data_IF_370267168256
#
_entry.id   IF_370267168256
#
_cell.length_a   1.000
_cell.length_b   1.000
_cell.length_c   1.000
_cell.angle_alpha   90.00
_cell.angle_beta   90.00
_cell.angle_gamma   90.00
#
_symmetry.space_group_name_H-M   'P 1'
#
loop_
_entity.id
_entity.type
_entity.pdbx_description
1 polymer ?
#
# COMPACT_ATOMS: atom_id res chain seq x y z
N UNK A 1 2.77 -3.39 50.80
CA UNK A 1 3.11 -2.29 49.21
C UNK A 1 3.91 -2.94 48.55
N UNK A 2 3.11 -3.73 47.39
CA UNK A 2 4.06 -4.02 46.23
C UNK A 2 3.90 -2.95 45.07
N UNK A 3 5.47 -2.12 44.99
CA UNK A 3 5.56 -1.47 43.95
C UNK A 3 5.60 -2.00 42.64
N UNK A 4 4.51 -1.85 41.92
CA UNK A 4 4.37 -2.52 40.71
C UNK A 4 5.41 -1.52 39.77
N UNK A 5 7.13 -2.36 39.69
CA UNK A 5 7.34 -1.91 38.65
C UNK A 5 6.22 -1.30 37.27
N UNK A 6 6.53 -0.40 36.23
CA UNK A 6 6.19 0.06 35.32
C UNK A 6 7.07 -0.88 33.69
N UNK A 7 6.30 -1.65 33.52
CA UNK A 7 6.98 -2.66 32.10
C UNK A 7 7.59 -1.76 31.57
N UNK A 8 8.79 -1.61 31.22
CA UNK A 8 9.51 -1.18 30.21
C UNK A 8 9.06 -1.94 28.47
N UNK A 9 8.77 -0.65 28.71
CA UNK A 9 7.91 -1.09 27.19
C UNK A 9 9.48 -0.98 25.98
N UNK A 10 9.97 -2.44 25.78
CA UNK A 10 10.73 -2.52 25.45
C UNK A 10 11.31 -2.04 23.53
N UNK A 11 11.57 -0.79 23.79
CA UNK A 11 11.68 -0.14 22.65
C UNK A 11 12.17 -0.52 21.40
N UNK A 12 12.17 -0.96 20.41
CA UNK A 12 12.79 -1.50 19.05
C UNK A 12 13.94 -0.93 18.91
N UNK A 13 15.21 -1.77 18.87
CA UNK A 13 16.50 -1.35 18.70
C UNK A 13 16.96 -0.40 17.91
N UNK A 14 16.01 -0.02 17.31
CA UNK A 14 16.19 1.08 15.99
C UNK A 14 15.95 2.54 16.66
N UNK A 15 15.70 2.83 17.70
CA UNK A 15 15.47 4.21 18.27
C UNK A 15 15.24 5.40 17.13
N UNK A 16 14.09 4.39 16.69
CA UNK A 16 13.82 5.44 15.41
C UNK A 16 11.97 6.31 16.36
N UNK A 17 12.27 7.65 16.36
CA UNK A 17 11.38 8.84 16.68
C UNK A 17 10.02 9.04 15.73
N UNK A 18 8.91 8.35 16.02
CA UNK A 18 7.59 8.82 15.12
C UNK A 18 7.68 10.28 14.29
N UNK A 19 7.51 10.32 13.04
CA UNK A 19 8.03 11.70 12.45
C UNK A 19 6.84 12.40 11.94
N UNK A 20 6.76 13.70 12.18
CA UNK A 20 5.57 14.12 11.32
C UNK A 20 4.92 14.05 9.73
N UNK A 21 3.76 13.69 10.12
CA UNK A 21 2.87 13.49 8.60
C UNK A 21 1.98 14.62 8.73
N UNK A 22 2.88 15.07 7.39
CA UNK A 22 2.15 16.82 6.92
C UNK A 22 1.11 16.37 5.57
N UNK A 23 -0.94 16.78 5.11
CA UNK A 23 -1.28 16.86 4.57
C UNK A 23 -1.68 18.07 3.80
N UNK A 24 -1.37 18.14 2.81
CA UNK A 24 -2.04 19.11 1.97
C UNK A 24 -3.69 19.10 1.32
N UNK A 25 -4.16 19.91 1.81
CA UNK A 25 -5.76 19.59 0.85
C UNK A 25 -6.06 20.63 -0.24
N UNK A 26 -5.86 20.56 -1.58
CA UNK A 26 -6.23 21.42 -2.36
C UNK A 26 -7.34 22.09 -2.35
N UNK A 27 -7.47 23.58 -2.41
CA UNK A 27 -9.29 24.54 -2.32
C UNK A 27 -9.40 25.02 -3.60
N UNK A 28 -10.23 25.10 -4.04
CA UNK A 28 -10.61 25.52 -5.82
C UNK A 28 -11.02 26.55 -5.51
N UNK A 29 -11.16 26.74 -4.93
CA UNK A 29 -12.65 28.78 -4.55
C UNK A 29 -11.35 29.87 -4.67
N UNK A 30 -11.16 31.03 -5.27
CA UNK A 30 -10.67 32.07 -5.21
C UNK A 30 -10.46 32.67 -3.98
N UNK A 31 -11.60 32.63 -2.65
CA UNK A 31 -11.51 32.72 -1.78
C UNK A 31 -10.99 31.83 -0.44
N UNK A 32 -10.11 32.20 0.26
CA UNK A 32 -9.18 31.17 1.46
C UNK A 32 -10.78 31.00 2.06
N UNK A 33 -10.67 29.87 2.33
CA UNK A 33 -12.06 29.03 4.00
C UNK A 33 -11.44 29.94 4.83
N UNK A 34 -11.92 30.23 5.82
CA UNK A 34 -11.97 30.70 7.21
C UNK A 34 -11.99 30.23 8.12
N UNK A 35 -11.19 30.21 9.31
CA UNK A 35 -10.96 29.34 10.39
C UNK A 35 -12.27 28.28 11.09
N UNK A 36 -13.44 30.02 10.69
CA UNK A 36 -14.82 29.23 11.43
C UNK A 36 -15.62 28.21 10.59
N UNK A 37 -15.34 27.67 8.86
CA UNK A 37 -15.67 27.54 8.14
C UNK A 37 -15.11 26.01 8.41
N UNK A 38 -13.88 26.06 8.68
CA UNK A 38 -12.84 24.77 8.56
C UNK A 38 -13.28 23.80 9.75
N UNK A 39 -13.48 24.79 11.00
CA UNK A 39 -13.80 24.07 12.48
C UNK A 39 -15.15 23.71 12.55
N UNK A 40 -16.54 24.34 11.67
CA UNK A 40 -17.50 23.42 11.46
C UNK A 40 -17.94 22.78 11.14
N UNK A 41 -16.88 22.63 10.05
CA UNK A 41 -17.09 21.31 8.83
C UNK A 41 -16.78 20.36 9.44
N UNK A 42 -15.47 20.35 10.12
CA UNK A 42 -14.58 19.43 10.60
C UNK A 42 -15.39 19.27 12.31
N UNK A 43 -16.45 19.47 12.90
CA UNK A 43 -17.29 19.00 14.26
C UNK A 43 -18.24 18.42 13.40
N UNK A 44 -19.13 18.73 12.36
CA UNK A 44 -20.13 18.50 11.55
C UNK A 44 -19.61 16.94 11.30
N UNK A 45 -18.34 16.73 10.51
CA UNK A 45 -18.14 15.58 10.63
C UNK A 45 -17.59 14.38 11.33
N UNK A 46 -17.49 14.47 12.90
CA UNK A 46 -16.83 14.18 13.83
C UNK A 46 -17.92 13.63 14.70
N UNK A 47 -18.75 14.86 14.70
CA UNK A 47 -20.39 15.17 15.30
C UNK A 47 -19.95 14.85 16.27
N UNK A 48 -18.98 16.09 16.85
CA UNK A 48 -18.13 16.77 17.84
C UNK A 48 -17.63 18.40 17.76
N UNK A 49 -17.72 18.60 19.37
CA UNK A 49 -17.36 20.09 19.52
C UNK A 49 -16.27 20.55 19.44
N UNK A 50 -15.42 20.70 18.81
CA UNK A 50 -13.77 21.75 18.17
C UNK A 50 -14.01 22.66 18.76
N UNK A 51 -12.90 22.82 19.28
CA UNK A 51 -12.64 24.09 19.94
C UNK A 51 -10.89 24.18 19.50
N UNK A 52 -10.99 25.34 18.84
CA UNK A 52 -9.30 25.81 18.03
C UNK A 52 -9.08 26.60 18.95
N UNK A 53 -7.51 26.23 19.33
CA UNK A 53 -6.05 27.24 20.09
C UNK A 53 -5.50 27.75 18.88
N UNK A 54 -5.66 29.39 18.80
CA UNK A 54 -5.19 30.34 18.08
C UNK A 54 -3.59 29.89 18.08
N UNK A 55 -2.58 29.86 16.85
CA UNK A 55 -1.62 29.66 17.02
C UNK A 55 -0.98 30.59 16.31
N UNK A 56 0.65 30.81 16.75
CA UNK A 56 1.36 31.95 16.04
C UNK A 56 1.27 31.52 14.47
N UNK A 57 1.03 32.38 13.59
CA UNK A 57 1.22 32.29 12.46
C UNK A 57 2.22 32.50 11.89
N UNK A 58 3.20 31.62 10.73
CA UNK A 58 4.09 31.61 9.71
C UNK A 58 3.68 32.98 9.20
N UNK A 59 5.01 33.57 8.53
CA UNK A 59 4.65 34.54 7.72
C UNK A 59 3.59 34.31 6.41
N UNK A 60 3.79 33.20 5.72
CA UNK A 60 2.86 32.84 4.58
C UNK A 60 1.29 32.56 4.88
N UNK A 61 1.12 32.16 6.29
CA UNK A 61 -0.10 31.24 6.43
C UNK A 61 -0.81 32.73 6.99
N UNK A 62 -2.20 32.72 6.28
CA UNK A 62 -3.47 33.35 6.39
C UNK A 62 -3.55 33.23 8.23
N UNK A 63 -3.71 31.82 8.13
CA UNK A 63 -4.28 31.46 9.84
C UNK A 63 -3.62 30.60 10.09
N UNK A 64 -3.38 29.81 11.45
CA UNK A 64 -2.99 29.01 12.20
C UNK A 64 -3.55 28.35 13.26
N UNK A 65 -4.12 27.22 13.24
CA UNK A 65 -5.03 26.80 14.86
C UNK A 65 -4.34 25.26 15.10
N UNK A 66 -4.38 25.52 16.55
CA UNK A 66 -4.53 23.43 16.87
C UNK A 66 -5.64 23.12 17.20
N UNK A 67 -6.23 21.79 17.16
CA UNK A 67 -6.93 21.47 17.21
C UNK A 67 -7.02 19.94 17.88
N UNK A 68 -7.98 19.51 18.40
CA UNK A 68 -8.00 18.01 19.08
C UNK A 68 -8.99 17.35 18.23
N UNK A 69 -8.65 16.15 17.74
CA UNK A 69 -10.14 15.20 16.84
C UNK A 69 -10.17 13.86 17.61
N UNK A 70 -11.03 13.57 17.88
CA UNK A 70 -11.18 11.94 18.31
C UNK A 70 -10.82 10.76 17.20
N UNK A 71 -10.11 10.39 17.91
CA UNK A 71 -9.53 8.84 17.01
C UNK A 71 -7.95 9.54 16.37
N UNK A 72 -7.58 10.67 16.82
CA UNK A 72 -6.20 11.56 16.46
C UNK A 72 -5.57 11.81 17.95
N UNK A 73 -4.75 11.14 18.26
CA UNK A 73 -3.98 10.89 19.69
C UNK A 73 -3.34 12.11 19.64
N UNK A 74 -2.63 12.85 18.80
CA UNK A 74 -1.56 14.22 18.87
C UNK A 74 -2.13 15.21 18.74
N UNK A 75 -3.44 15.09 18.34
CA UNK A 75 -3.86 16.50 17.53
C UNK A 75 -3.82 16.76 16.31
N UNK A 76 -3.91 17.59 15.98
CA UNK A 76 -4.04 18.14 14.44
C UNK A 76 -3.69 20.14 14.27
N UNK A 77 -2.29 20.47 13.97
CA UNK A 77 -1.78 21.53 13.29
C UNK A 77 -2.46 22.17 12.52
N UNK A 78 -3.48 22.96 12.08
CA UNK A 78 -3.96 23.65 10.87
C UNK A 78 -4.11 24.77 10.14
N UNK A 79 -3.52 24.80 9.25
CA UNK A 79 -2.99 26.21 8.78
C UNK A 79 -3.78 26.90 7.11
N UNK A 80 -3.88 27.71 6.36
CA UNK A 80 -4.41 28.15 5.13
C UNK A 80 -3.10 28.98 4.81
N UNK A 81 -2.69 28.49 3.42
CA UNK A 81 -1.78 29.15 2.95
C UNK A 81 -1.75 29.28 1.33
N UNK A 82 -1.31 30.66 0.38
CA UNK A 82 -1.55 30.10 -0.83
C UNK A 82 -1.12 28.76 -1.32
N UNK A 83 -1.83 28.43 -2.31
CA UNK A 83 -0.77 27.67 -3.05
C UNK A 83 -0.07 27.37 -3.93
N UNK A 84 1.10 27.17 -4.03
CA UNK A 84 2.43 26.88 -4.68
C UNK A 84 1.74 26.61 -5.85
N UNK A 85 3.00 26.85 -6.81
CA UNK A 85 2.91 26.17 -7.94
C UNK A 85 2.66 24.82 -8.82
N UNK A 86 1.70 24.05 -8.55
CA UNK A 86 1.65 22.42 -8.66
C UNK A 86 2.76 22.05 -9.70
N UNK A 87 3.30 21.12 -9.96
CA UNK A 87 3.83 20.58 -10.70
C UNK A 87 3.02 20.07 -11.99
N UNK A 88 3.75 20.02 -13.44
CA UNK A 88 2.74 19.90 -14.33
C UNK A 88 2.14 17.96 -14.23
N UNK A 89 2.65 17.31 -13.87
CA UNK A 89 2.80 15.80 -13.45
C UNK A 89 1.17 16.24 -12.46
N UNK A 90 1.37 16.61 -10.83
CA UNK A 90 0.41 16.90 -10.19
C UNK A 90 -0.96 17.70 -10.84
N UNK A 91 -0.55 18.53 -11.66
CA UNK A 91 -2.22 19.05 -12.48
C UNK A 91 -2.74 18.01 -13.69
N UNK A 92 -1.76 17.17 -14.03
CA UNK A 92 -2.68 16.41 -14.80
C UNK A 92 -3.43 14.78 -13.91
N UNK A 93 -2.54 14.42 -12.85
CA UNK A 93 -3.71 13.88 -11.88
C UNK A 93 -4.78 14.46 -11.37
N UNK A 94 -5.18 15.86 -10.94
CA UNK A 94 -5.90 16.40 -10.32
C UNK A 94 -6.98 16.46 -11.31
N UNK A 95 -6.26 16.94 -12.60
CA UNK A 95 -7.30 17.23 -13.51
C UNK A 95 -7.67 19.36 -13.68
N UNK A 96 -8.53 19.39 -14.61
CA UNK A 96 -8.91 20.68 -14.70
C UNK A 96 -9.07 21.54 -13.28
N UNK A 97 -9.08 21.02 -12.68
CA UNK A 97 -9.72 22.15 -11.55
C UNK A 97 -8.39 22.53 -10.91
N UNK A 98 -7.28 21.98 -11.07
CA UNK A 98 -5.93 22.37 -10.79
C UNK A 98 -5.70 23.83 -10.49
N UNK A 99 -6.28 24.13 -12.04
CA UNK A 99 -5.96 25.71 -12.06
C UNK A 99 -6.32 26.47 -11.22
N UNK A 100 -7.57 25.70 -10.71
CA UNK A 100 -8.54 26.76 -9.48
C UNK A 100 -8.01 26.68 -8.05
N UNK A 101 -7.23 26.34 -7.85
CA UNK A 101 -6.38 25.78 -6.58
C UNK A 101 -5.92 27.13 -6.30
N UNK A 102 -6.17 28.13 -5.86
CA UNK A 102 -5.56 29.44 -5.24
C UNK A 102 -5.05 29.20 -4.11
N UNK A 103 -5.41 28.58 -3.05
CA UNK A 103 -5.67 28.15 -1.26
C UNK A 103 -4.97 26.31 -1.49
N UNK A 104 -4.64 26.18 -0.17
CA UNK A 104 -4.56 24.93 0.58
C UNK A 104 -4.76 25.10 1.74
N UNK A 105 -5.11 24.23 2.13
CA UNK A 105 -5.54 23.60 4.04
C UNK A 105 -3.89 22.41 4.28
N UNK A 106 -3.25 22.91 5.16
CA UNK A 106 -2.03 22.13 5.63
C UNK A 106 -2.84 21.27 6.99
N UNK A 107 -2.41 19.99 7.05
CA UNK A 107 -2.70 20.02 8.57
C UNK A 107 -1.21 19.01 8.52
N UNK A 108 -0.83 18.96 9.98
CA UNK A 108 0.37 18.39 10.37
C UNK A 108 0.24 17.64 11.61
N UNK A 109 0.48 16.60 11.80
CA UNK A 109 0.42 15.59 12.95
C UNK A 109 1.57 14.81 13.22
N UNK A 110 1.40 13.80 14.42
CA UNK A 110 2.26 12.58 14.52
C UNK A 110 1.38 11.75 15.04
N UNK A 111 1.39 10.49 13.94
CA UNK A 111 0.64 9.25 13.98
C UNK A 111 1.03 8.32 14.95
N UNK A 112 0.43 7.67 15.80
CA UNK A 112 0.47 6.74 16.55
C UNK A 112 0.96 5.58 16.20
N UNK A 113 1.94 4.92 16.79
CA UNK A 113 2.78 3.87 15.94
C UNK A 113 1.90 2.65 16.55
N UNK A 114 1.00 2.62 17.08
CA UNK A 114 0.17 1.44 17.10
C UNK A 114 -1.42 1.34 15.89
N UNK A 115 -1.35 3.23 15.79
CA UNK A 115 -3.15 3.21 14.94
C UNK A 115 -2.77 4.04 13.95
N UNK A 116 -1.60 3.84 13.94
CA UNK A 116 -0.85 4.91 12.48
C UNK A 116 -1.52 5.22 11.39
N UNK A 117 -2.02 3.44 10.48
CA UNK A 117 -2.94 3.53 9.51
C UNK A 117 -4.30 4.12 9.69
N UNK A 118 -5.14 4.23 11.07
CA UNK A 118 -6.58 4.65 11.25
C UNK A 118 -6.22 5.82 11.63
N UNK A 119 -5.44 6.45 12.43
CA UNK A 119 -5.07 8.12 12.54
C UNK A 119 -4.91 8.87 10.49
N UNK A 120 -3.85 8.09 10.14
CA UNK A 120 -3.78 8.54 8.77
C UNK A 120 -4.99 8.50 8.23
N UNK A 121 -5.94 7.65 7.94
CA UNK A 121 -7.42 7.05 7.08
C UNK A 121 -8.34 8.30 7.71
N UNK A 122 -7.87 8.64 9.23
CA UNK A 122 -9.38 9.70 9.51
C UNK A 122 -8.88 10.69 9.51
N UNK A 123 -7.50 11.24 9.08
CA UNK A 123 -6.86 13.06 9.05
C UNK A 123 -7.23 12.97 7.30
N UNK A 124 -6.99 12.10 6.47
CA UNK A 124 -7.53 12.06 5.15
C UNK A 124 -9.01 11.98 4.86
N UNK A 125 -9.72 11.07 5.67
CA UNK A 125 -11.14 11.33 5.42
C UNK A 125 -11.56 12.52 6.64
N UNK A 126 -10.94 13.11 7.20
CA UNK A 126 -11.83 14.00 7.60
C UNK A 126 -11.47 15.48 6.48
N UNK A 127 -10.38 15.77 6.12
CA UNK A 127 -10.10 16.71 4.95
C UNK A 127 -10.76 16.39 3.93
N UNK A 128 -10.94 15.23 3.46
CA UNK A 128 -11.60 14.66 2.54
C UNK A 128 -13.82 15.13 2.35
N UNK A 129 -13.88 14.33 3.67
CA UNK A 129 -14.91 14.15 4.22
C UNK A 129 -15.74 15.67 4.48
N UNK A 130 -15.51 16.18 5.17
CA UNK A 130 -15.56 17.30 5.98
C UNK A 130 -15.37 18.11 4.90
N UNK A 131 -14.84 18.52 4.10
CA UNK A 131 -14.32 19.47 3.20
C UNK A 131 -14.96 18.96 1.47
N UNK A 132 -16.19 19.08 1.04
CA UNK A 132 -16.50 18.35 0.03
C UNK A 132 -15.95 18.96 -1.61
N UNK A 133 -15.49 20.12 -0.99
CA UNK A 133 -15.02 20.66 -2.12
C UNK A 133 -13.64 20.88 -3.01
N UNK A 134 -12.69 20.18 -1.74
CA UNK A 134 -11.56 19.69 -2.13
C UNK A 134 -11.50 18.72 -3.40
N UNK A 135 -10.52 19.22 -4.51
CA UNK A 135 -9.95 18.47 -5.69
C UNK A 135 -9.14 17.34 -5.24
N UNK A 136 -8.19 17.38 -4.50
CA UNK A 136 -7.04 16.52 -3.88
C UNK A 136 -6.78 16.41 -2.52
N UNK A 137 -6.15 15.34 -1.60
CA UNK A 137 -5.20 15.29 -0.61
C UNK A 137 -3.33 14.93 -1.29
N UNK A 138 -2.75 15.81 -1.05
CA UNK A 138 -0.96 15.50 -0.85
C UNK A 138 -0.80 14.95 0.31
N UNK A 139 -0.55 13.89 0.14
CA UNK A 139 0.97 13.78 1.52
C UNK A 139 1.71 13.91 1.42
N UNK A 140 2.33 14.49 2.22
CA UNK A 140 3.63 15.23 1.99
C UNK A 140 4.92 13.86 1.94
N UNK A 141 4.66 12.86 2.76
CA UNK A 141 5.61 12.60 3.09
C UNK A 141 5.99 11.12 2.21
N UNK A 142 4.72 10.83 1.97
CA UNK A 142 5.28 9.55 0.39
C UNK A 142 5.23 10.56 -1.11
N UNK A 143 4.81 11.64 -1.01
CA UNK A 143 3.99 12.29 -2.47
C UNK A 143 3.37 11.56 -2.80
N UNK A 144 2.43 10.84 -1.87
CA UNK A 144 1.03 10.30 -3.17
C UNK A 144 0.09 11.59 -2.79
N UNK A 145 -0.49 11.61 -3.91
CA UNK A 145 -1.41 12.15 -4.41
C UNK A 145 -3.25 11.96 -4.72
N UNK A 146 -3.83 11.94 -3.48
CA UNK A 146 -5.22 11.35 -4.06
C UNK A 146 -6.00 12.35 -4.21
N UNK A 147 -6.31 12.12 -5.73
CA UNK A 147 -7.80 13.06 -6.52
C UNK A 147 -8.80 12.57 -5.81
N UNK A 148 -9.62 13.47 -6.16
CA UNK A 148 -11.39 13.25 -5.69
C UNK A 148 -11.89 12.25 -5.82
N UNK A 149 -11.75 11.46 -7.03
CA UNK A 149 -12.53 10.51 -7.29
C UNK A 149 -12.00 9.12 -6.42
N UNK A 150 -10.46 9.39 -5.94
CA UNK A 150 -9.61 8.38 -5.31
C UNK A 150 -10.00 8.69 -3.61
N UNK A 151 -10.42 9.98 -3.40
CA UNK A 151 -10.68 9.94 -2.14
C UNK A 151 -12.02 9.34 -1.84
N UNK A 152 -13.13 9.86 -2.70
CA UNK A 152 -14.55 9.17 -2.36
C UNK A 152 -14.77 7.65 -2.43
N UNK A 153 -13.91 6.86 -3.34
CA UNK A 153 -13.77 5.47 -3.33
C UNK A 153 -12.91 4.65 -2.14
N UNK A 154 -11.81 5.15 -1.86
CA UNK A 154 -11.40 4.67 -0.73
C UNK A 154 -11.10 5.34 0.43
N UNK A 155 -11.70 6.44 1.11
CA UNK A 155 -11.66 6.93 2.01
C UNK A 155 -13.02 7.16 2.61
N UNK A 156 -13.90 7.44 1.66
CA UNK A 156 -15.40 7.67 1.76
C UNK A 156 -16.00 6.91 1.38
N UNK A 157 -15.97 5.95 0.69
CA UNK A 157 -17.00 4.75 0.54
C UNK A 157 -17.72 4.02 2.09
N UNK A 158 -18.78 3.88 1.47
CA UNK A 158 -19.31 3.00 3.07
C UNK A 158 -18.70 1.81 3.10
N UNK A 159 -18.11 1.50 4.66
CA UNK A 159 -17.08 0.41 4.37
C UNK A 159 -15.58 0.65 4.43
N UNK A 160 -15.13 1.56 4.07
CA UNK A 160 -14.43 1.83 4.05
C UNK A 160 -13.18 1.68 4.99
N UNK A 161 -11.98 0.90 4.95
CA UNK A 161 -11.28 0.69 6.40
C UNK A 161 -9.54 1.35 5.67
N UNK A 162 -8.98 1.66 6.96
CA UNK A 162 -7.46 1.68 6.60
C UNK A 162 -6.74 0.83 6.07
N UNK A 163 -5.81 1.18 5.11
CA UNK A 163 -5.19 0.34 4.24
C UNK A 163 -3.62 1.12 4.85
N UNK A 164 -2.83 -0.30 5.06
CA UNK A 164 -1.38 0.02 5.75
C UNK A 164 -0.41 0.60 4.50
N UNK A 165 -0.61 0.38 3.78
CA UNK A 165 0.29 0.02 2.12
C UNK A 165 0.10 2.00 1.62
N UNK A 166 -0.70 2.42 2.17
CA UNK A 166 -0.67 3.87 2.42
C UNK A 166 -0.26 4.53 3.41
N UNK A 167 0.74 4.33 3.85
CA UNK A 167 1.71 5.16 5.06
C UNK A 167 2.91 5.22 4.32
N UNK A 168 3.32 4.18 3.06
CA UNK A 168 4.51 4.25 3.26
C UNK A 168 4.64 4.35 0.95
N UNK A 169 5.45 4.97 0.69
CA UNK A 169 6.17 4.71 -0.84
C UNK A 169 6.88 3.55 -0.93
N UNK A 170 7.41 2.85 -1.99
CA UNK A 170 8.39 2.25 -2.30
C UNK A 170 8.87 3.73 -3.68
N UNK A 171 10.55 3.36 -3.70
CA UNK A 171 10.99 4.07 -4.52
C UNK A 171 12.55 3.34 -4.94
N UNK A 172 12.53 3.31 -6.46
CA UNK A 172 13.69 2.44 -6.57
C UNK A 172 14.63 3.79 -7.45
N UNK A 173 16.09 3.42 -6.99
CA UNK A 173 17.08 4.69 -7.25
C UNK A 173 18.63 3.79 -7.92
N UNK A 174 18.46 4.16 -9.21
CA UNK A 174 20.01 3.86 -10.18
C UNK A 174 21.17 4.44 -9.38
N UNK A 175 22.06 3.86 -9.86
CA UNK A 175 23.61 4.17 -9.60
C UNK A 175 23.56 4.92 -10.90
N UNK A 176 25.07 5.70 -10.54
CA UNK A 176 24.82 7.16 -11.60
C UNK A 176 25.12 6.76 -12.93
N UNK A 177 25.01 7.64 -13.33
CA UNK A 177 24.94 7.90 -15.15
C UNK A 177 26.00 7.36 -15.72
N UNK A 178 26.70 6.37 -16.35
CA UNK A 178 27.47 5.55 -16.49
C UNK A 178 28.00 4.52 -15.84
N UNK A 179 27.18 3.72 -14.99
CA UNK A 179 27.73 2.52 -14.65
C UNK A 179 26.55 1.77 -15.94
N UNK A 180 27.26 0.38 -16.62
CA UNK A 180 26.59 -0.29 -17.14
C UNK A 180 25.71 -1.55 -16.58
N UNK A 181 25.04 -1.82 -16.74
CA UNK A 181 24.12 -2.91 -16.25
C UNK A 181 24.01 -3.08 -14.81
N UNK A 182 23.70 -1.76 -13.95
CA UNK A 182 23.58 -1.98 -12.54
C UNK A 182 22.15 -2.37 -11.81
N UNK A 183 22.62 -2.98 -10.77
CA UNK A 183 21.49 -3.30 -9.30
C UNK A 183 21.22 -2.15 -9.14
N UNK A 184 19.63 -2.24 -9.00
CA UNK A 184 19.29 -0.86 -8.19
C UNK A 184 19.03 -0.55 -6.84
N UNK A 185 18.75 0.20 -6.08
CA UNK A 185 18.18 0.19 -4.94
C UNK A 185 16.68 0.28 -5.02
N UNK A 186 16.10 -0.35 -3.93
CA UNK A 186 14.79 0.10 -3.66
C UNK A 186 14.71 0.28 -2.26
N UNK A 187 13.80 1.35 -2.08
CA UNK A 187 13.62 1.46 -0.48
C UNK A 187 12.19 2.31 -0.22
N UNK A 188 12.06 1.85 0.89
CA UNK A 188 11.05 2.45 1.18
C UNK A 188 11.17 4.03 2.11
N UNK A 189 9.63 4.58 1.97
CA UNK A 189 9.69 6.18 2.35
C UNK A 189 8.65 6.32 3.23
N UNK A 190 8.02 6.52 4.58
CA UNK A 190 7.24 7.28 5.48
C UNK A 190 7.02 5.96 6.58
N UNK A 191 7.56 4.61 6.21
CA UNK A 191 7.54 4.07 7.60
C UNK A 191 8.11 4.50 8.68
N UNK A 192 9.15 5.81 8.84
CA UNK A 192 9.46 6.41 10.32
C UNK A 192 8.32 7.31 10.95
N UNK A 193 7.71 7.69 9.95
CA UNK A 193 6.01 8.56 10.99
C UNK A 193 5.40 7.45 11.91
N UNK A 194 5.67 6.18 11.23
CA UNK A 194 5.06 4.99 12.44
C UNK A 194 6.50 4.47 13.70
N UNK A 195 7.51 5.43 13.51
CA UNK A 195 8.45 4.54 14.36
C UNK A 195 9.27 3.83 13.99
N UNK A 196 9.22 3.55 12.67
CA UNK A 196 9.83 2.29 12.35
C UNK A 196 10.76 2.72 11.34
N UNK A 197 12.29 1.84 10.81
CA UNK A 197 13.11 2.24 10.41
C UNK A 197 12.75 1.94 9.19
N UNK A 198 13.24 3.03 7.92
CA UNK A 198 12.93 2.86 6.21
C UNK A 198 13.76 1.69 5.99
N UNK A 199 13.12 0.91 5.32
CA UNK A 199 13.88 -0.39 4.70
C UNK A 199 14.47 -0.17 3.59
N UNK A 200 15.67 -0.32 3.19
CA UNK A 200 16.41 -0.68 2.05
C UNK A 200 17.08 -2.37 1.34
N UNK A 201 16.80 -2.22 0.16
CA UNK A 201 17.01 -3.57 -0.68
C UNK A 201 18.29 -3.09 -1.59
N UNK A 202 19.01 -3.53 -1.44
CA UNK A 202 20.25 -2.92 -2.37
C UNK A 202 20.56 -4.00 -3.09
N UNK A 203 21.14 -3.92 -4.19
CA UNK A 203 21.96 -5.20 -4.98
C UNK A 203 20.65 -5.82 -5.66
N UNK A 204 19.69 -4.97 -5.74
CA UNK A 204 18.55 -5.48 -6.87
C UNK A 204 18.64 -6.10 -8.26
N UNK A 205 18.85 -6.46 -8.76
CA UNK A 205 19.10 -6.73 -10.36
C UNK A 205 17.63 -6.38 -11.05
N UNK A 206 17.77 -5.68 -11.97
CA UNK A 206 17.01 -4.82 -12.36
C UNK A 206 15.35 -5.29 -12.92
N UNK A 207 15.85 -6.63 -13.23
CA UNK A 207 14.64 -7.23 -13.77
C UNK A 207 13.97 -8.21 -12.50
N UNK A 208 14.71 -8.26 -11.34
CA UNK A 208 13.75 -8.30 -10.32
C UNK A 208 13.14 -7.35 -9.35
N UNK A 209 13.06 -5.82 -9.69
CA UNK A 209 12.48 -5.01 -9.25
C UNK A 209 11.46 -5.40 -8.68
N UNK A 210 10.10 -5.99 -9.30
CA UNK A 210 8.74 -5.92 -8.79
C UNK A 210 8.54 -6.99 -7.29
N UNK A 211 9.90 -8.13 -7.89
CA UNK A 211 9.45 -9.07 -6.67
C UNK A 211 10.43 -8.46 -5.49
N UNK A 212 11.23 -7.77 -6.12
CA UNK A 212 12.14 -6.73 -4.80
C UNK A 212 11.10 -6.28 -3.77
N UNK A 213 10.37 -4.96 -4.87
CA UNK A 213 8.68 -4.32 -4.02
C UNK A 213 7.85 -5.04 -3.24
N UNK A 214 7.76 -6.60 -4.05
CA UNK A 214 6.61 -7.52 -2.69
C UNK A 214 7.69 -7.69 -1.81
N UNK A 215 8.66 -8.00 -1.88
CA UNK A 215 9.25 -8.23 -0.52
C UNK A 215 9.41 -7.27 0.42
N UNK A 216 9.89 -5.78 0.07
CA UNK A 216 9.65 -4.61 0.85
C UNK A 216 8.51 -4.50 1.72
N UNK A 217 7.14 -4.68 0.86
CA UNK A 217 5.80 -4.00 1.14
C UNK A 217 5.27 -5.21 1.74
N UNK A 218 5.75 -6.84 1.85
CA UNK A 218 5.38 -7.70 3.04
C UNK A 218 6.25 -7.37 3.99
N UNK A 219 7.12 -6.50 3.84
CA UNK A 219 7.96 -6.82 5.48
C UNK A 219 7.76 -5.67 6.28
N UNK A 220 7.60 -4.91 5.43
CA UNK A 220 6.84 -3.56 6.16
C UNK A 220 5.55 -3.53 6.84
N UNK A 221 4.80 -4.05 6.44
CA UNK A 221 3.34 -4.15 6.69
C UNK A 221 3.78 -5.43 7.82
N UNK A 222 4.80 -6.32 7.94
CA UNK A 222 4.75 -7.36 8.88
C UNK A 222 5.15 -6.29 10.47
N UNK A 223 6.26 -5.38 10.03
CA UNK A 223 6.70 -4.82 10.91
C UNK A 223 5.98 -3.92 11.26
N UNK A 224 4.81 -3.13 10.67
CA UNK A 224 3.57 -2.36 11.38
C UNK A 224 2.78 -3.39 12.03
N UNK A 225 2.55 -4.66 11.88
CA UNK A 225 1.39 -5.58 12.40
C UNK A 225 1.85 -6.23 14.23
N UNK A 226 3.23 -5.93 13.74
CA UNK A 226 4.36 -6.74 14.88
C UNK A 226 5.13 -5.44 15.40
N UNK A 227 5.46 -5.52 16.08
CA UNK A 227 7.34 -5.02 16.16
C UNK A 227 8.30 -5.20 15.43
N UNK A 228 9.10 -4.05 15.07
CA UNK A 228 10.44 -4.14 14.44
C UNK A 228 11.13 -5.09 14.98
N UNK A 229 11.92 -5.97 14.12
CA UNK A 229 12.72 -7.02 14.79
C UNK A 229 13.91 -5.96 15.19
N UNK A 230 14.74 -6.65 15.92
CA UNK A 230 15.94 -5.90 16.49
C UNK A 230 17.43 -6.13 15.37
N UNK A 231 17.97 -5.54 15.12
CA UNK A 231 18.96 -5.17 14.73
C UNK A 231 19.56 -6.61 14.74
N UNK A 232 19.98 -7.43 13.06
CA UNK A 232 20.28 -8.67 13.02
C UNK A 232 19.56 -9.57 13.53
N UNK A 233 18.33 -9.53 14.12
CA UNK A 233 17.37 -10.88 14.01
C UNK A 233 16.99 -11.12 12.62
N UNK A 234 16.47 -11.79 12.64
CA UNK A 234 15.55 -12.86 11.68
C UNK A 234 13.98 -12.54 11.59
N UNK A 235 13.47 -12.15 10.81
CA UNK A 235 12.56 -12.02 10.23
C UNK A 235 11.67 -13.21 8.99
N UNK A 236 10.56 -14.00 9.15
CA UNK A 236 10.39 -15.56 8.24
C UNK A 236 8.96 -14.22 7.46
N UNK A 237 9.31 -14.12 6.96
CA UNK A 237 8.05 -13.15 5.93
C UNK A 237 7.26 -14.23 5.00
N UNK A 238 7.29 -15.73 4.90
CA UNK A 238 7.04 -16.79 4.32
C UNK A 238 7.16 -17.76 4.56
N UNK A 239 6.80 -18.73 3.65
CA UNK A 239 6.89 -20.31 4.52
C UNK A 239 8.41 -20.62 3.76
N UNK A 240 9.07 -20.57 5.05
CA UNK A 240 10.61 -20.92 4.34
C UNK A 240 11.72 -19.75 4.23
N UNK A 241 10.77 -18.65 4.12
CA UNK A 241 11.80 -17.31 3.44
C UNK A 241 12.17 -16.45 4.67
N UNK A 242 13.23 -16.39 4.99
CA UNK A 242 14.00 -15.85 6.04
C UNK A 242 14.85 -14.55 5.45
N UNK A 243 14.72 -13.29 6.35
CA UNK A 243 15.41 -12.10 5.78
C UNK A 243 16.29 -11.85 7.16
N UNK A 244 16.81 -10.64 7.28
CA UNK A 244 17.69 -10.02 8.53
C UNK A 244 17.14 -8.27 8.68
N UNK A 245 17.41 -7.83 9.10
CA UNK A 245 17.59 -6.65 9.16
C UNK A 245 18.91 -5.98 9.64
N UNK A 246 19.59 -4.86 9.28
CA UNK A 246 20.55 -4.30 9.57
C UNK A 246 20.87 -2.85 9.54
N UNK A 247 21.92 -2.32 10.45
CA UNK A 247 21.62 -0.90 10.32
C UNK A 247 22.54 -0.70 8.64
N UNK A 248 21.83 0.31 8.13
CA UNK A 248 22.59 0.65 6.78
C UNK A 248 23.81 0.85 7.02
N UNK A 249 24.86 1.30 7.89
CA UNK A 249 25.96 1.43 7.87
C UNK A 249 26.63 0.59 8.54
N UNK A 250 26.40 -0.31 8.70
CA UNK A 250 26.96 -1.39 8.69
C UNK A 250 27.30 -2.54 7.25
N UNK A 251 26.16 -2.01 6.26
CA UNK A 251 26.31 -2.69 4.85
C UNK A 251 26.80 -2.23 4.00
N UNK A 252 26.31 -0.68 3.94
CA UNK A 252 26.63 -0.33 2.61
C UNK A 252 28.29 -0.18 2.33
N UNK A 253 29.05 -0.15 3.81
CA UNK A 253 30.52 -0.29 3.35
C UNK A 253 30.96 -1.64 2.40
N UNK A 254 30.43 -2.05 1.75
CA UNK A 254 30.57 -3.72 1.20
C UNK A 254 30.27 -3.31 -0.11
N UNK A 255 29.30 -1.98 -0.25
CA UNK A 255 28.84 -2.04 -1.53
C UNK A 255 30.40 -0.69 -2.00
N UNK A 256 30.21 -0.83 -3.88
CA UNK A 256 31.29 -0.28 -4.32
C UNK A 256 30.72 1.32 -4.38
N UNK A 257 31.44 2.11 -4.50
CA UNK A 257 30.98 3.89 -4.33
C UNK A 257 30.32 4.31 -5.28
N UNK A 258 30.24 3.16 -6.43
CA UNK A 258 29.10 4.23 -7.81
C UNK A 258 27.72 3.38 -7.29
N UNK A 259 27.89 2.11 -6.79
CA UNK A 259 26.79 1.63 -6.37
C UNK A 259 25.45 2.43 -5.39
N UNK A 260 24.41 2.04 -6.15
CA UNK A 260 23.11 3.09 -5.69
C UNK A 260 23.07 2.23 -4.32
N UNK A 261 23.20 3.09 -2.73
CA UNK A 261 22.97 3.05 -2.00
C UNK A 261 24.52 2.80 -0.99
N UNK A 262 24.93 3.15 -1.52
CA UNK A 262 27.06 3.18 -1.05
C UNK A 262 26.81 4.17 -0.33
N UNK A 263 27.93 4.44 0.92
CA UNK A 263 28.57 5.69 1.57
C UNK A 263 28.06 6.93 0.73
N UNK A 264 29.22 6.61 -0.48
CA UNK A 264 28.94 8.01 -1.39
C UNK A 264 27.95 8.51 -2.36
N UNK A 265 27.25 6.74 -2.54
CA UNK A 265 25.80 7.60 -3.40
C UNK A 265 24.94 8.66 -2.12
N UNK A 266 25.10 7.98 -1.13
CA UNK A 266 23.94 8.26 0.02
C UNK A 266 24.55 10.14 0.33
N UNK A 267 25.99 10.40 0.27
CA UNK A 267 26.40 11.64 0.28
C UNK A 267 25.44 12.64 -0.61
N UNK A 268 25.34 12.09 -1.70
CA UNK A 268 25.28 12.86 -2.96
C UNK A 268 23.67 12.57 -3.08
N UNK A 269 22.97 12.14 -2.81
CA UNK A 269 21.11 11.66 -3.04
C UNK A 269 21.09 12.54 -1.92
N UNK A 270 21.65 12.76 -1.03
CA UNK A 270 21.54 14.12 0.13
C UNK A 270 21.43 15.34 -0.04
N UNK A 271 22.82 15.67 -0.84
CA UNK A 271 22.94 16.94 -1.54
C UNK A 271 22.64 17.37 -2.70
N UNK A 272 21.53 16.16 -3.47
CA UNK A 272 20.49 16.90 -4.21
C UNK A 272 19.46 16.74 -4.11
N UNK A 273 19.25 16.93 -2.73
CA UNK A 273 17.80 17.06 -1.75
C UNK A 273 16.49 15.34 -1.70
N UNK A 274 17.62 14.63 -1.47
CA UNK A 274 16.59 13.53 -1.65
C UNK A 274 17.05 13.12 0.33
N UNK A 275 16.02 13.82 1.14
CA UNK A 275 16.29 14.03 3.00
C UNK A 275 15.99 13.06 3.57
N UNK A 276 15.13 11.91 2.68
CA UNK A 276 14.83 10.38 3.41
C UNK A 276 16.26 10.02 3.85
N UNK A 277 17.12 10.25 3.03
CA UNK A 277 17.97 9.39 3.37
C UNK A 277 19.12 9.75 4.32
N UNK A 278 18.26 10.68 4.91
CA UNK A 278 19.20 11.08 6.61
C UNK A 278 18.04 10.44 7.65
N UNK A 279 17.19 9.74 7.42
CA UNK A 279 16.47 9.31 8.65
C UNK A 279 17.40 7.64 8.77
N UNK A 280 16.75 6.93 10.08
CA UNK A 280 17.33 5.72 10.42
C UNK A 280 16.70 4.52 9.49
N UNK A 281 17.58 3.87 8.29
CA UNK A 281 17.25 2.86 7.78
C UNK A 281 17.85 1.43 8.23
N UNK A 282 17.25 0.75 7.55
CA UNK A 282 17.39 -0.87 8.05
C UNK A 282 17.65 -1.45 6.90
N UNK A 283 18.75 -2.28 6.38
CA UNK A 283 19.35 -3.26 5.61
C UNK A 283 18.41 -4.07 5.24
N UNK A 284 17.62 -4.99 4.10
CA UNK A 284 17.37 -5.94 4.02
C UNK A 284 18.26 -7.14 3.36
N UNK A 285 18.44 -7.94 4.02
CA UNK A 285 19.54 -8.86 4.10
C UNK A 285 19.08 -10.47 4.12
N UNK A 286 19.44 -11.25 3.16
CA UNK A 286 19.41 -13.01 3.26
C UNK A 286 20.31 -13.45 4.60
N UNK A 287 19.47 -14.67 4.78
CA UNK A 287 20.17 -15.64 5.92
C UNK A 287 21.28 -16.11 4.95
N UNK A 288 22.41 -16.39 5.71
CA UNK A 288 23.35 -17.50 5.09
C UNK A 288 22.44 -18.74 5.18
N UNK A 289 23.07 -20.09 4.88
CA UNK A 289 22.79 -21.67 4.86
C UNK A 289 23.38 -21.55 5.85
N UNK A 290 23.66 -22.76 7.10
CA UNK A 290 24.12 -22.99 8.23
C UNK A 290 25.73 -23.82 7.21
N UNK A 291 27.02 -22.59 7.71
CA UNK A 291 28.23 -23.01 7.28
C UNK A 291 29.18 -22.38 7.88
N UNK A 292 30.92 -22.66 7.85
CA UNK A 292 31.35 -22.04 8.99
C UNK A 292 31.67 -21.06 9.17
N UNK A 293 30.54 -20.17 9.09
CA UNK A 293 30.97 -18.44 9.10
C UNK A 293 29.78 -18.46 9.63
N UNK A 294 29.24 -18.30 11.25
CA UNK A 294 28.13 -17.61 11.89
C UNK A 294 27.53 -16.12 11.50
N UNK A 295 28.06 -15.51 10.73
CA UNK A 295 28.12 -14.54 11.27
C UNK A 295 28.25 -13.26 9.75
N UNK A 296 28.06 -13.69 8.43
CA UNK A 296 28.10 -13.43 6.96
C UNK A 296 26.92 -13.34 7.03
N UNK A 297 26.07 -12.33 6.83
CA UNK A 297 24.93 -11.68 5.74
C UNK A 297 25.03 -11.62 3.91
N UNK A 298 24.41 -12.29 3.78
CA UNK A 298 23.90 -12.09 2.10
C UNK A 298 23.06 -11.01 1.48
N UNK A 299 22.86 -10.45 0.05
CA UNK A 299 21.99 -9.74 -0.38
C UNK A 299 21.25 -11.28 -0.65
N UNK A 300 19.91 -10.60 -0.08
CA UNK A 300 18.22 -11.56 -0.32
C UNK A 300 18.32 -11.92 -1.81
N UNK A 301 18.94 -12.14 -2.37
CA UNK A 301 18.68 -12.03 -4.14
C UNK A 301 18.40 -14.01 -4.32
N UNK A 302 17.98 -14.70 -3.29
CA UNK A 302 17.75 -16.00 -3.43
C UNK A 302 15.71 -16.02 -3.08
N UNK A 303 15.49 -15.20 -2.09
CA UNK A 303 14.23 -14.86 -1.80
C UNK A 303 13.93 -14.18 -2.51
N UNK A 304 14.21 -13.15 -3.50
CA UNK A 304 13.35 -12.34 -4.70
C UNK A 304 13.17 -12.87 -5.88
N UNK A 305 14.44 -14.30 -6.05
CA UNK A 305 14.58 -15.33 -7.16
C UNK A 305 13.01 -15.97 -6.95
N UNK A 306 12.97 -16.35 -5.52
CA UNK A 306 11.96 -16.99 -5.77
C UNK A 306 10.28 -16.81 -5.40
N UNK A 307 10.43 -15.06 -4.85
CA UNK A 307 8.72 -14.26 -5.27
C UNK A 307 9.00 -14.33 -6.92
N UNK A 308 9.71 -13.82 -7.27
CA UNK A 308 9.39 -13.63 -8.92
C UNK A 308 9.12 -15.10 -9.92
N UNK A 309 9.57 -16.35 -9.29
CA UNK A 309 9.01 -17.44 -9.72
C UNK A 309 7.81 -17.96 -9.47
N UNK A 310 7.23 -16.90 -8.79
CA UNK A 310 5.76 -17.47 -7.93
C UNK A 310 5.99 -18.63 -7.27
N UNK A 311 7.46 -18.91 -6.45
CA UNK A 311 7.42 -20.03 -5.18
C UNK A 311 7.01 -20.19 -4.28
N UNK A 312 7.09 -18.33 -3.67
CA UNK A 312 7.28 -18.02 -2.25
C UNK A 312 5.81 -18.16 -2.18
N UNK A 313 5.59 -18.67 -0.83
CA UNK A 313 4.18 -18.40 0.03
C UNK A 313 4.20 -16.97 0.85
N UNK A 314 4.05 -15.92 0.67
CA UNK A 314 4.03 -14.66 1.37
C UNK A 314 3.14 -15.15 2.95
N UNK A 315 3.44 -14.23 3.67
CA UNK A 315 2.78 -13.81 4.88
C UNK A 315 2.20 -12.35 4.76
N UNK A 316 0.64 -12.69 4.82
CA UNK A 316 -0.08 -11.14 4.64
C UNK A 316 -0.53 -9.97 6.16
N UNK A 317 -0.63 -9.31 6.39
CA UNK A 317 -0.63 -9.11 7.07
C UNK A 317 -2.38 -9.24 7.64
N UNK A 318 -3.04 -9.22 8.75
CA UNK A 318 -4.75 -9.18 9.31
C UNK A 318 -5.36 -8.15 8.43
N UNK A 319 -4.70 -6.79 8.47
CA UNK A 319 -5.01 -5.60 8.19
C UNK A 319 -5.22 -5.79 6.00
N UNK A 320 -3.96 -5.98 5.89
CA UNK A 320 -3.99 -6.75 4.23
C UNK A 320 -5.02 -6.99 3.77
N UNK A 321 -5.17 -8.74 4.28
CA UNK A 321 -6.54 -9.41 4.34
C UNK A 321 -7.52 -9.10 4.24
N UNK A 322 -8.18 -8.50 5.18
CA UNK A 322 -9.10 -7.37 5.45
C UNK A 322 -9.56 -6.78 4.57
N UNK A 323 -8.41 -5.55 4.07
CA UNK A 323 -8.90 -4.66 2.89
C UNK A 323 -9.00 -5.79 1.59
N UNK A 324 -8.27 -6.47 1.47
CA UNK A 324 -8.28 -7.33 0.36
C UNK A 324 -10.31 -7.80 0.22
N UNK A 325 -10.21 -8.58 1.05
CA UNK A 325 -11.14 -9.53 1.29
C UNK A 325 -12.61 -8.52 0.85
N UNK A 326 -12.61 -7.12 1.77
CA UNK A 326 -13.68 -6.45 1.53
C UNK A 326 -13.65 -5.75 0.41
N UNK A 327 -12.58 -5.18 -0.50
CA UNK A 327 -12.55 -4.95 -1.70
C UNK A 327 -12.89 -6.39 -2.75
N UNK A 328 -12.47 -7.05 -2.83
CA UNK A 328 -13.60 -8.61 -3.28
C UNK A 328 -15.23 -7.92 -3.56
N UNK A 329 -15.80 -8.16 -1.91
CA UNK A 329 -16.92 -8.25 -1.43
C UNK A 329 -17.41 -7.03 -2.38
N UNK A 330 -17.09 -5.69 -2.18
CA UNK A 330 -18.10 -4.62 -2.83
C UNK A 330 -17.96 -4.33 -4.12
N UNK A 331 -16.72 -4.96 -5.11
CA UNK A 331 -16.90 -5.25 -6.57
C UNK A 331 -17.54 -6.32 -6.69
N UNK A 332 -17.45 -7.66 -5.87
CA UNK A 332 -18.40 -8.67 -6.70
C UNK A 332 -19.44 -9.07 -7.83
N UNK A 333 -20.30 -7.91 -7.35
CA UNK A 333 -21.45 -7.98 -8.58
C UNK A 333 -20.84 -7.71 -9.77
N UNK A 334 -19.99 -6.80 -9.43
CA UNK A 334 -19.34 -6.27 -10.98
C UNK A 334 -18.62 -7.65 -11.75
N UNK A 335 -17.76 -8.07 -10.91
CA UNK A 335 -17.48 -9.42 -11.30
C UNK A 335 -18.20 -10.44 -11.60
N UNK A 336 -19.41 -11.01 -10.47
CA UNK A 336 -20.52 -11.70 -11.35
C UNK A 336 -21.19 -10.96 -12.53
N UNK A 337 -21.54 -9.96 -12.96
CA UNK A 337 -21.94 -9.28 -14.32
C UNK A 337 -21.21 -9.52 -15.20
N UNK A 338 -20.03 -9.32 -14.87
CA UNK A 338 -19.04 -9.57 -16.55
C UNK A 338 -18.39 -11.18 -16.77
N UNK A 339 -18.42 -11.84 -15.75
CA UNK A 339 -18.65 -12.96 -15.83
C UNK A 339 -20.14 -13.91 -16.58
N UNK A 340 -20.98 -13.45 -16.10
CA UNK A 340 -22.22 -13.93 -16.35
C UNK A 340 -22.64 -13.03 -17.94
N UNK A 341 -22.24 -12.04 -18.46
CA UNK A 341 -22.20 -11.56 -20.05
C UNK A 341 -21.55 -12.03 -21.13
N UNK A 342 -20.20 -12.59 -20.60
CA UNK A 342 -19.55 -13.56 -21.24
C UNK A 342 -19.72 -14.97 -21.36
N UNK A 343 -20.38 -15.42 -20.35
CA UNK A 343 -20.56 -16.75 -20.29
C UNK A 343 -21.75 -16.93 -21.16
N UNK A 344 -23.35 -16.00 -21.52
CA UNK A 344 -24.51 -16.11 -21.80
C UNK A 344 -24.17 -15.70 -23.52
N UNK A 345 -22.70 -15.25 -23.90
CA UNK A 345 -22.24 -15.12 -25.33
C UNK A 345 -23.14 -16.27 -26.37
N UNK A 346 -23.47 -15.81 -27.93
CA UNK A 346 -23.79 -16.76 -28.56
C UNK A 346 -22.14 -17.59 -28.92
N UNK A 347 -21.08 -16.53 -28.98
CA UNK A 347 -19.70 -16.92 -29.65
C UNK A 347 -19.32 -17.26 -28.67
N UNK A 348 -18.65 -18.79 -29.54
CA UNK A 348 -17.81 -19.52 -28.66
C UNK A 348 -16.61 -19.13 -28.06
N UNK A 349 -15.58 -18.17 -29.08
CA UNK A 349 -14.34 -17.46 -28.44
C UNK A 349 -14.85 -16.73 -27.02
N UNK A 350 -15.85 -16.00 -27.07
CA UNK A 350 -16.34 -15.38 -26.08
C UNK A 350 -16.48 -16.08 -24.80
N UNK A 351 -17.11 -16.94 -24.97
CA UNK A 351 -17.44 -17.91 -23.92
C UNK A 351 -16.39 -18.43 -23.44
N UNK A 352 -15.63 -18.69 -24.15
CA UNK A 352 -14.70 -19.50 -23.79
C UNK A 352 -13.59 -18.48 -22.41
N UNK A 353 -13.61 -17.39 -22.71
CA UNK A 353 -12.82 -16.33 -21.75
C UNK A 353 -13.72 -16.17 -20.41
N UNK A 354 -15.03 -16.44 -20.09
CA UNK A 354 -15.42 -17.00 -19.05
C UNK A 354 -15.43 -18.17 -18.36
N UNK A 355 -14.90 -18.93 -19.18
CA UNK A 355 -14.40 -20.38 -18.27
C UNK A 355 -13.26 -20.61 -17.87
N UNK A 356 -12.13 -19.50 -18.80
CA UNK A 356 -10.77 -20.03 -18.10
C UNK A 356 -9.91 -18.69 -17.97
N UNK A 357 -10.41 -17.12 -17.71
CA UNK A 357 -10.30 -16.14 -17.53
C UNK A 357 -10.83 -15.39 -16.13
N UNK A 358 -11.74 -15.98 -15.37
CA UNK A 358 -12.18 -15.89 -14.29
C UNK A 358 -11.84 -16.40 -12.92
N UNK A 359 -11.15 -15.56 -12.08
CA UNK A 359 -10.86 -16.41 -11.10
C UNK A 359 -11.23 -15.96 -9.71
N UNK A 360 -10.99 -16.40 -8.41
CA UNK A 360 -11.39 -16.13 -7.34
C UNK A 360 -10.29 -16.56 -6.19
N UNK A 361 -9.97 -15.96 -5.37
CA UNK A 361 -9.37 -16.79 -4.28
C UNK A 361 -10.08 -17.35 -2.64
N UNK A 362 -10.14 -17.96 -1.94
CA UNK A 362 -10.89 -18.38 -1.30
C UNK A 362 -10.36 -19.01 -0.10
N UNK A 363 -10.62 -18.87 1.27
CA UNK A 363 -10.35 -20.21 2.31
C UNK A 363 -10.35 -21.12 1.31
N UNK A 364 -9.63 -22.36 1.91
CA UNK A 364 -9.45 -24.04 1.25
C UNK A 364 -10.50 -24.41 2.52
N UNK A 365 -11.35 -25.23 2.19
CA UNK A 365 -12.58 -25.42 3.26
C UNK A 365 -12.21 -26.28 3.91
N UNK A 366 -12.25 -26.62 5.01
CA UNK A 366 -11.64 -27.73 6.08
C UNK A 366 -10.24 -27.81 6.36
N UNK A 367 -9.37 -26.58 6.37
CA UNK A 367 -8.16 -26.59 6.59
C UNK A 367 -7.64 -26.75 8.00
N UNK A 368 -8.82 -26.63 8.99
CA UNK A 368 -8.73 -27.21 10.51
C UNK A 368 -7.58 -26.57 11.21
N UNK A 369 -6.59 -25.73 10.65
CA UNK A 369 -5.24 -25.06 11.35
C UNK A 369 -5.71 -23.67 11.79
N UNK A 370 -4.80 -23.16 12.63
CA UNK A 370 -5.41 -21.96 13.00
C UNK A 370 -4.87 -20.40 12.11
N UNK A 371 -4.16 -21.25 11.11
CA UNK A 371 -3.69 -20.30 9.69
C UNK A 371 -4.54 -21.08 8.38
N UNK A 372 -5.72 -19.82 7.61
CA UNK A 372 -6.50 -20.31 6.92
C UNK A 372 -5.58 -20.20 5.77
N UNK A 373 -5.36 -21.10 4.89
CA UNK A 373 -5.03 -21.06 3.38
C UNK A 373 -5.81 -20.18 3.03
N UNK A 374 -5.57 -19.45 1.51
CA UNK A 374 -6.23 -19.27 1.06
C UNK A 374 -5.40 -19.85 -0.43
N UNK A 375 -6.12 -20.28 -1.37
CA UNK A 375 -6.10 -20.85 -2.63
C UNK A 375 -7.06 -20.35 -4.06
N UNK A 376 -6.16 -20.51 -5.05
CA UNK A 376 -6.98 -19.73 -6.41
C UNK A 376 -7.52 -20.80 -6.90
N UNK A 377 -8.62 -20.36 -7.13
CA UNK A 377 -9.82 -20.97 -8.01
C UNK A 377 -10.09 -20.58 -9.23
N UNK A 378 -10.79 -21.52 -10.37
CA UNK A 378 -10.82 -21.12 -11.33
C UNK A 378 -12.69 -21.09 -11.19
N UNK A 379 -13.20 -20.23 -11.71
CA UNK A 379 -14.54 -19.91 -11.61
C UNK A 379 -15.26 -20.85 -13.01
N UNK A 380 -16.25 -21.86 -12.63
CA UNK A 380 -16.99 -22.43 -13.79
C UNK A 380 -18.48 -22.06 -13.66
N UNK A 381 -19.15 -21.61 -12.70
CA UNK A 381 -20.39 -21.20 -12.90
C UNK A 381 -20.79 -20.28 -11.27
N UNK A 382 -21.28 -19.28 -11.19
CA UNK A 382 -21.86 -19.42 -10.16
C UNK A 382 -23.13 -18.81 -10.27
N UNK A 383 -23.99 -19.34 -9.05
CA UNK A 383 -25.07 -19.26 -8.59
C UNK A 383 -24.98 -18.11 -7.69
N UNK A 384 -27.00 -17.62 -6.98
CA UNK A 384 -27.06 -16.51 -6.32
C UNK A 384 -26.09 -16.78 -4.70
N UNK A 385 -25.74 -17.43 -4.29
CA UNK A 385 -25.06 -17.88 -3.08
C UNK A 385 -24.37 -18.83 -3.07
N UNK A 386 -23.96 -19.19 -4.42
CA UNK A 386 -22.63 -20.40 -3.76
C UNK A 386 -22.07 -20.50 -5.56
N UNK A 387 -20.47 -21.07 -5.73
CA UNK A 387 -19.45 -20.58 -6.88
C UNK A 387 -19.93 -21.78 -6.96
N UNK A 388 -19.51 -22.84 -8.22
CA UNK A 388 -19.13 -24.29 -8.81
C UNK A 388 -17.29 -23.46 -9.25
N UNK A 389 -16.27 -24.32 -8.58
CA UNK A 389 -15.00 -23.92 -8.90
C UNK A 389 -13.86 -24.96 -9.00
N UNK A 390 -13.20 -24.79 -10.25
CA UNK A 390 -12.33 -25.76 -10.13
C UNK A 390 -10.75 -25.24 -9.74
N UNK A 391 -10.13 -26.37 -8.54
CA UNK A 391 -8.94 -26.06 -8.09
C UNK A 391 -7.70 -25.65 -9.14
N UNK A 392 -7.20 -24.69 -8.94
CA UNK A 392 -6.36 -24.10 -9.74
C UNK A 392 -4.56 -25.27 -9.50
N UNK A 393 -4.50 -25.03 -8.17
CA UNK A 393 -3.20 -25.31 -7.48
C UNK A 393 -3.25 -26.50 -6.64
N UNK A 394 -2.79 -27.20 -5.87
CA UNK A 394 -3.07 -28.17 -5.09
C UNK A 394 -2.87 -27.40 -3.36
N UNK A 395 -3.69 -27.51 -2.49
CA UNK A 395 -3.21 -26.85 -1.46
C UNK A 395 -2.68 -27.36 -0.40
N UNK A 396 -1.86 -26.43 0.31
CA UNK A 396 -0.66 -27.12 1.12
C UNK A 396 -1.70 -28.76 2.42
N UNK A 397 -2.99 -28.04 3.03
CA UNK A 397 -3.56 -27.81 4.31
C UNK A 397 -4.61 -28.98 3.53
N UNK A 398 -4.85 -29.32 2.73
CA UNK A 398 -5.73 -30.36 1.80
C UNK A 398 -5.04 -31.17 0.42
N UNK A 399 -4.76 -32.09 1.46
CA UNK A 399 -3.94 -33.35 0.63
C UNK A 399 -4.93 -34.07 -0.47
N UNK A 400 -6.28 -34.06 -0.28
CA UNK A 400 -7.24 -34.64 -1.18
C UNK A 400 -7.67 -33.64 -2.31
N UNK A 401 -7.41 -32.44 -2.12
CA UNK A 401 -7.89 -31.47 -2.76
C UNK A 401 -6.63 -31.55 -4.29
N UNK A 402 -6.63 -32.18 -5.48
CA UNK A 402 -5.86 -31.87 -6.57
C UNK A 402 -6.27 -30.91 -7.59
N UNK A 403 -5.58 -30.30 -8.61
CA UNK A 403 -5.85 -29.41 -9.50
C UNK A 403 -6.83 -30.03 -10.64
N UNK A 404 -7.58 -29.42 -10.63
CA UNK A 404 -8.61 -29.58 -12.01
C UNK A 404 -10.34 -30.11 -11.02
N UNK A 405 -9.88 -30.37 -9.89
CA UNK A 405 -11.32 -30.82 -9.35
C UNK A 405 -12.02 -29.83 -8.53
N UNK A 406 -13.60 -30.51 -8.60
CA UNK A 406 -14.83 -29.19 -8.86
C UNK A 406 -14.80 -28.74 -7.56
N UNK A 407 -15.32 -28.24 -6.72
CA UNK A 407 -15.85 -28.15 -5.45
C UNK A 407 -17.36 -27.17 -5.98
N UNK A 408 -17.69 -26.70 -4.35
CA UNK A 408 -18.53 -25.23 -4.20
C UNK A 408 -18.18 -25.04 -3.46
N UNK A 409 -18.65 -23.36 -3.30
CA UNK A 409 -17.91 -22.35 -2.36
C UNK A 409 -18.60 -21.41 -2.26
N UNK A 410 -19.40 -20.61 -0.99
CA UNK A 410 -20.16 -19.75 -0.42
C UNK A 410 -19.71 -18.73 -1.32
N UNK A 411 -20.54 -17.33 -1.85
CA UNK A 411 -20.07 -16.45 -2.44
C UNK A 411 -19.50 -15.71 -1.70
N UNK A 412 -19.89 -15.72 -0.20
CA UNK A 412 -19.41 -14.59 0.66
C UNK A 412 -18.13 -15.20 1.13
N UNK A 413 -17.48 -15.75 0.94
CA UNK A 413 -16.26 -16.54 1.23
C UNK A 413 -15.29 -15.92 0.62
N UNK A 414 -15.52 -15.39 -0.71
CA UNK A 414 -14.59 -14.50 -1.42
C UNK A 414 -13.71 -13.82 -1.07
N UNK A 415 -12.92 -13.96 -1.00
CA UNK A 415 -11.39 -12.83 -0.38
C UNK A 415 -10.41 -11.84 -1.15
N UNK A 416 -10.62 -12.56 -2.80
CA UNK A 416 -10.31 -12.05 -3.88
C UNK A 416 -10.09 -12.73 -4.61
N UNK A 417 -10.48 -11.48 -5.86
CA UNK A 417 -10.59 -12.04 -7.53
C UNK A 417 -9.55 -11.77 -8.76
N UNK A 418 -9.80 -12.40 -9.78
CA UNK A 418 -8.88 -11.87 -11.05
C UNK A 418 -9.66 -12.32 -12.11
N UNK A 419 -9.44 -11.29 -13.07
CA UNK A 419 -9.74 -11.84 -14.38
C UNK A 419 -9.12 -11.46 -15.69
N UNK A 420 -8.39 -12.01 -16.21
CA UNK A 420 -7.32 -12.54 -17.44
C UNK A 420 -8.22 -12.21 -18.64
N UNK A 421 -8.04 -11.14 -19.34
CA UNK A 421 -9.10 -11.09 -20.80
C UNK A 421 -7.80 -10.84 -21.78
N UNK A 422 -6.81 -11.79 -22.31
CA UNK A 422 -5.90 -12.06 -22.89
C UNK A 422 -4.48 -11.62 -22.41
N UNK A 423 -3.94 -10.36 -22.72
CA UNK A 423 -2.98 -9.48 -21.93
C UNK A 423 -3.36 -8.83 -20.67
N UNK A 424 -4.24 -8.57 -20.69
CA UNK A 424 -4.97 -7.64 -19.46
C UNK A 424 -5.23 -8.22 -18.72
N UNK A 425 -5.10 -8.26 -17.29
CA UNK A 425 -5.93 -8.53 -15.79
C UNK A 425 -6.11 -6.97 -15.48
N UNK A 426 -7.10 -7.78 -14.93
CA UNK A 426 -8.12 -6.69 -13.72
C UNK A 426 -8.40 -7.40 -12.81
N UNK A 427 -8.54 -6.56 -11.37
CA UNK A 427 -8.51 -7.01 -10.09
C UNK A 427 -9.35 -6.51 -9.47
N UNK A 428 -9.79 -6.59 -8.14
CA UNK A 428 -10.97 -5.65 -7.14
C UNK A 428 -11.02 -4.17 -7.82
N UNK A 429 -9.69 -3.59 -7.86
CA UNK A 429 -9.77 -1.74 -7.90
C UNK A 429 -10.11 -1.68 -9.52
N UNK A 430 -9.81 -2.07 -10.51
CA UNK A 430 -9.86 -2.39 -12.02
C UNK A 430 -11.91 -2.38 -12.56
N UNK A 431 -12.45 -3.10 -11.45
CA UNK A 431 -13.51 -3.36 -11.59
C UNK A 431 -14.68 -2.45 -12.54
N UNK A 432 -14.54 -1.15 -12.78
CA UNK A 432 -14.99 -0.38 -13.87
C UNK A 432 -14.65 -0.39 -15.01
N UNK A 433 -13.05 -0.12 -15.16
CA UNK A 433 -12.48 -0.59 -16.37
C UNK A 433 -12.91 -1.84 -16.77
N UNK A 434 -13.27 -2.95 -15.99
CA UNK A 434 -13.31 -4.74 -16.27
C UNK A 434 -15.24 -4.72 -17.44
N UNK A 435 -15.49 -3.69 -16.65
CA UNK A 435 -17.14 -3.48 -17.33
C UNK A 435 -16.80 -2.90 -18.74
N UNK A 436 -16.42 -1.61 -19.36
CA UNK A 436 -16.02 -1.32 -20.37
C UNK A 436 -15.46 -2.05 -21.01
N UNK A 437 -14.04 -2.95 -20.65
CA UNK A 437 -13.39 -4.33 -21.28
C UNK A 437 -14.40 -4.92 -22.35
N UNK A 438 -15.64 -5.54 -21.33
CA UNK A 438 -16.40 -6.59 -21.55
C UNK A 438 -17.15 -5.85 -22.63
N UNK A 439 -17.63 -4.81 -22.60
CA UNK A 439 -18.80 -3.95 -23.71
C UNK A 439 -17.70 -4.08 -25.02
N UNK A 440 -17.24 -3.62 -24.91
CA UNK A 440 -15.79 -3.36 -26.28
C UNK A 440 -15.72 -4.87 -26.91
N UNK A 441 -15.52 -6.20 -25.67
CA UNK A 441 -15.37 -7.13 -26.71
C UNK A 441 -16.97 -7.64 -27.20
N UNK A 442 -18.11 -7.40 -26.64
CA UNK A 442 -19.39 -7.37 -27.32
C UNK A 442 -19.08 -7.07 -28.45
N UNK A 443 -19.04 -5.83 -28.33
CA UNK A 443 -19.20 -4.66 -29.67
C UNK A 443 -18.33 -5.40 -30.81
N UNK A 444 -16.83 -5.83 -30.64
CA UNK A 444 -16.17 -6.34 -31.36
C UNK A 444 -15.80 -7.87 -32.04
N UNK A 445 -17.04 -8.39 -31.15
CA UNK A 445 -16.88 -10.05 -31.11
C UNK A 445 -15.62 -10.90 -30.91
N UNK A 446 -14.57 -10.06 -29.90
CA UNK A 446 -13.49 -10.43 -29.60
C UNK A 446 -12.60 -9.77 -28.88
N UNK A 447 -11.58 -10.46 -28.20
CA UNK A 447 -10.54 -8.88 -27.30
C UNK A 447 -9.74 -8.06 -28.64
N UNK A 448 -10.24 -6.82 -28.12
CA UNK A 448 -9.25 -5.75 -28.89
C UNK A 448 -7.62 -6.04 -28.89
N UNK A 449 -7.32 -5.60 -29.75
CA UNK A 449 -5.64 -5.60 -29.52
C UNK A 449 -5.06 -4.90 -28.35
N UNK A 450 -4.67 -4.98 -27.07
CA UNK A 450 -4.29 -4.40 -26.18
C UNK A 450 -3.52 -3.24 -26.71
N UNK A 451 -3.63 -2.15 -26.35
CA UNK A 451 -2.63 -0.73 -26.13
C UNK A 451 -1.21 -1.15 -25.21
N UNK A 452 -0.40 -1.87 -25.44
CA UNK A 452 0.45 -1.61 -24.55
C UNK A 452 0.62 -0.55 -23.55
N UNK A 453 0.57 -0.93 -22.70
CA UNK A 453 0.85 0.13 -21.31
C UNK A 453 2.40 0.59 -21.03
#
# INVERSE_FOLDING_TARGET
MATSDPEETAGSGWNVEPQESGFVAFWPHAEAPTVGEVVTAFAAWTATEITPDQLESDDDALWTIGIQVPGIDSGLIVWCERSRDLSEADKSQIGPDASKCAWVIRVQTILSSEEAAAEYFMVVGLLSGSLPDIVAVLDVVTGSLHARTRLDREFLAEGSEPVERLLWRLSRYEAMPNTEEGAVLLGTNGLARCGLPELDLMEVPRELSDAGAVLLHTLAGLMLENTAPEPGQTVEIGDGLVVSLRPVDEVQRFLKDETAGSAQWRVQAREHGLGEFALPRAAVCGREPEGAFKSIWTWPRAVIEQIAEGKAVLYMTQQSVRATERRARATWSTFAMAHASLSRSAEASIRALAETGFMIQAAVPGSGTPRIEQSWFQIQKIDHATMTVAVLDKPLTRSDLEPGMTIELPSDEVSDWRVELGETVFEPDDADDLLGAIDAIRESGGIPPGEPR
#
